data_IF_455379170122
#
_entry.id   IF_455379170122
#
_cell.length_a   1.000
_cell.length_b   1.000
_cell.length_c   1.000
_cell.angle_alpha   90.00
_cell.angle_beta   90.00
_cell.angle_gamma   90.00
#
_symmetry.space_group_name_H-M   'P 1'
#
loop_
_entity.id
_entity.type
_entity.pdbx_description
1 polymer ?
#
# COMPACT_ATOMS: atom_id res chain seq x y z
N UNK A 1 -7.74 -8.72 8.63
CA UNK A 1 -7.57 -8.12 7.68
C UNK A 1 -7.92 -7.18 7.38
N UNK A 2 -9.63 -7.00 6.59
CA UNK A 2 -10.11 -5.24 6.71
C UNK A 2 -9.69 -4.89 8.54
N UNK A 3 -9.50 -6.11 9.17
CA UNK A 3 -8.80 -5.33 10.85
C UNK A 3 -7.62 -5.08 10.89
N UNK A 4 -6.85 -4.89 10.22
CA UNK A 4 -5.73 -4.67 10.34
C UNK A 4 -5.00 -3.11 9.77
N UNK A 5 -5.52 -2.80 9.04
CA UNK A 5 -5.53 -0.93 8.88
C UNK A 5 -6.58 0.02 9.38
N UNK A 6 -7.42 -0.93 10.45
CA UNK A 6 -8.69 0.43 11.06
C UNK A 6 -8.74 1.02 9.80
N UNK A 7 -9.65 2.08 10.93
CA UNK A 7 -10.06 3.29 9.72
C UNK A 7 -9.31 4.29 9.64
N UNK A 8 -7.88 4.21 10.12
CA UNK A 8 -6.78 5.21 10.02
C UNK A 8 -6.87 6.29 8.45
N UNK A 9 -6.56 4.98 7.43
CA UNK A 9 -7.04 5.62 6.03
C UNK A 9 -7.54 6.31 5.91
N UNK A 10 -9.14 6.48 6.28
CA UNK A 10 -9.65 7.31 5.81
C UNK A 10 -9.74 9.09 6.07
N UNK A 11 -8.86 9.07 7.25
CA UNK A 11 -8.19 10.65 7.27
C UNK A 11 -7.28 10.88 6.59
N UNK A 12 -6.52 9.85 6.21
CA UNK A 12 -5.00 10.27 5.61
C UNK A 12 -5.35 10.92 4.22
N UNK A 13 -4.62 11.85 3.76
CA UNK A 13 -4.46 12.44 1.93
C UNK A 13 -4.15 11.34 1.21
N UNK A 14 -5.03 11.72 -0.01
CA UNK A 14 -4.22 10.52 -0.82
C UNK A 14 -3.13 10.40 -1.18
N UNK A 15 -2.19 11.54 -1.47
CA UNK A 15 -0.86 11.72 -1.33
C UNK A 15 0.06 11.09 -0.83
N UNK A 16 -0.88 10.71 0.55
CA UNK A 16 0.44 10.09 2.11
C UNK A 16 -0.14 8.55 1.51
N UNK A 17 -1.38 8.00 1.06
CA UNK A 17 -1.57 6.55 0.71
C UNK A 17 -1.10 6.65 -0.70
N UNK A 18 -0.61 7.65 -1.54
CA UNK A 18 0.34 7.35 -2.86
C UNK A 18 1.97 6.95 -2.02
N UNK A 19 2.06 7.68 -1.63
CA UNK A 19 3.65 7.90 -0.97
C UNK A 19 3.71 6.15 -0.19
N UNK A 20 2.88 5.36 0.21
CA UNK A 20 2.70 4.06 0.61
C UNK A 20 3.09 3.16 -0.03
N UNK A 21 2.66 3.35 -1.41
CA UNK A 21 2.22 2.70 -2.48
C UNK A 21 3.58 2.40 -2.73
N UNK A 22 4.33 3.84 -2.73
CA UNK A 22 5.45 3.77 -3.83
C UNK A 22 6.32 3.53 -2.63
N UNK A 23 6.22 3.38 -1.22
CA UNK A 23 7.73 2.66 -0.77
C UNK A 23 7.34 1.33 -0.85
N UNK A 24 6.31 0.51 -0.90
CA UNK A 24 6.10 -1.06 -1.04
C UNK A 24 6.31 -1.67 -2.41
N UNK A 25 6.40 -0.79 -3.70
CA UNK A 25 6.90 -0.81 -4.91
C UNK A 25 8.51 -0.82 -4.93
N UNK A 26 9.01 0.37 -3.91
CA UNK A 26 10.30 0.50 -4.10
C UNK A 26 11.05 -0.88 -2.74
N UNK A 27 10.42 -1.59 -2.26
CA UNK A 27 10.48 -2.74 -1.49
C UNK A 27 10.18 -3.90 -2.43
N UNK A 28 9.76 -4.00 -3.08
CA UNK A 28 9.83 -5.01 -4.25
C UNK A 28 11.10 -4.98 -4.86
N UNK A 29 11.07 -4.05 -5.89
CA UNK A 29 12.33 -3.66 -6.72
C UNK A 29 13.65 -4.02 -5.70
N UNK A 30 13.74 -3.61 -4.61
CA UNK A 30 15.12 -4.04 -3.71
C UNK A 30 14.61 -5.92 -3.40
N UNK A 31 13.63 -6.64 -3.40
CA UNK A 31 13.75 -7.66 -2.79
C UNK A 31 13.78 -8.32 -4.49
N UNK A 32 13.75 -7.96 -5.57
CA UNK A 32 14.15 -8.83 -6.77
C UNK A 32 15.53 -8.64 -7.34
N UNK A 33 16.06 -7.00 -7.11
CA UNK A 33 17.72 -6.92 -6.94
C UNK A 33 18.33 -7.74 -6.25
N UNK A 34 17.97 -7.88 -4.98
CA UNK A 34 18.65 -8.83 -4.13
C UNK A 34 18.20 -10.72 -4.71
N UNK A 35 18.14 -11.18 -5.97
CA UNK A 35 17.68 -12.34 -5.97
C UNK A 35 16.91 -13.23 -4.97
N UNK A 36 15.66 -12.06 -4.76
CA UNK A 36 14.46 -12.86 -3.68
C UNK A 36 15.40 -13.22 -2.30
N UNK A 37 16.49 -13.05 -1.92
CA UNK A 37 17.10 -12.80 -0.84
C UNK A 37 16.49 -11.97 -0.24
N UNK A 38 15.30 -12.14 0.53
CA UNK A 38 15.03 -11.47 1.73
C UNK A 38 15.47 -12.00 3.27
N UNK A 39 15.79 -10.27 4.14
CA UNK A 39 16.26 -10.97 5.54
C UNK A 39 14.64 -10.90 6.03
N UNK A 40 13.69 -10.43 5.36
CA UNK A 40 12.32 -10.08 5.96
C UNK A 40 11.17 -11.14 5.95
N UNK A 41 10.63 -11.14 6.96
CA UNK A 41 9.62 -12.32 7.52
C UNK A 41 8.19 -12.30 5.95
N UNK A 42 8.79 -10.78 5.45
CA UNK A 42 7.39 -10.84 4.49
C UNK A 42 7.56 -11.05 3.09
N UNK A 43 7.62 -11.88 2.30
CA UNK A 43 7.84 -12.01 0.47
C UNK A 43 7.10 -10.97 -0.29
N UNK A 44 7.50 -11.02 -1.40
CA UNK A 44 6.86 -10.13 -2.49
C UNK A 44 5.03 -10.13 -2.68
N UNK A 45 4.37 -11.36 -2.30
CA UNK A 45 3.10 -11.10 -2.32
C UNK A 45 2.32 -10.10 -1.03
N UNK A 46 2.75 -10.24 -0.08
CA UNK A 46 2.30 -9.27 0.87
C UNK A 46 2.62 -7.84 0.55
N UNK A 47 3.72 -7.56 -0.22
CA UNK A 47 3.84 -6.36 -0.85
C UNK A 47 3.26 -6.10 -1.95
N UNK A 48 2.45 -6.68 -2.80
CA UNK A 48 1.45 -6.52 -3.58
C UNK A 48 0.18 -6.55 -3.26
N UNK A 49 -0.04 -7.34 -1.94
CA UNK A 49 -1.28 -7.29 -1.49
C UNK A 49 -1.74 -5.96 -0.79
N UNK A 50 -0.66 -5.38 -0.13
CA UNK A 50 -0.82 -4.09 -0.01
C UNK A 50 -0.72 -2.67 -1.15
N UNK A 51 -0.25 -3.08 -2.13
CA UNK A 51 -0.45 -2.07 -2.68
C UNK A 51 -1.54 -1.89 -3.21
N UNK A 52 -2.46 -3.30 -3.82
CA UNK A 52 -3.70 -3.47 -4.38
C UNK A 52 -4.60 -2.60 -2.87
N UNK A 53 -4.72 -3.21 -1.67
CA UNK A 53 -5.40 -2.47 -0.64
C UNK A 53 -5.36 -0.80 -0.57
N UNK A 54 -4.04 -0.70 -0.71
CA UNK A 54 -3.99 0.92 -0.76
C UNK A 54 -4.48 1.66 -1.96
N UNK A 55 -4.52 1.39 -3.16
CA UNK A 55 -4.56 1.81 -4.25
C UNK A 55 -6.24 1.94 -4.07
N UNK A 56 -7.01 0.91 -3.23
CA UNK A 56 -8.59 0.49 -3.64
C UNK A 56 -8.95 1.99 -2.13
N UNK A 57 -7.59 2.12 -1.29
CA UNK A 57 -8.41 3.38 -0.22
C UNK A 57 -8.35 4.47 -0.83
N UNK A 58 -7.47 4.80 -1.62
CA UNK A 58 -7.30 6.35 -2.69
C UNK A 58 -8.42 6.34 -3.49
N UNK A 59 -8.57 5.56 -4.55
CA UNK A 59 -9.97 5.57 -4.95
C UNK A 59 -11.07 5.73 -4.33
N UNK A 60 -11.05 4.93 -2.91
CA UNK A 60 -12.62 5.49 -2.35
C UNK A 60 -12.38 7.03 -1.73
N UNK A 61 -11.52 7.20 -1.48
CA UNK A 61 -11.18 8.28 -0.76
C UNK A 61 -11.28 9.75 -2.06
N UNK A 62 -10.95 9.55 -3.07
CA UNK A 62 -11.24 10.49 -4.21
C UNK A 62 -12.94 10.46 -4.65
N UNK A 63 -13.54 9.09 -4.42
CA UNK A 63 -15.04 9.22 -4.93
C UNK A 63 -15.54 10.13 -3.81
N UNK A 64 -15.19 10.26 -2.56
CA UNK A 64 -15.60 10.65 -1.31
C UNK A 64 -15.49 11.97 -1.52
N UNK A 65 -14.08 12.66 -2.04
CA UNK A 65 -13.65 14.10 -2.80
C UNK A 65 -14.93 14.37 -3.24
N UNK A 66 -14.91 13.46 -4.34
CA UNK A 66 -16.05 13.92 -5.45
C UNK A 66 -17.40 14.55 -5.36
N UNK A 67 -17.91 13.65 -4.11
CA UNK A 67 -19.22 13.77 -4.25
C UNK A 67 -19.26 14.91 -2.53
N UNK A 68 -18.57 15.56 -2.14
CA UNK A 68 -18.28 16.41 -0.88
C UNK A 68 -18.47 17.94 -1.97
#
# INVERSE_FOLDING_TARGET
KNHDYGEAWRQMRVSAITDMILMKLLRLRQIEAQSGKTIASEGPEGNYRDIVNYAIFALILLEEQRHN
#
